data_IF_478163018677
#
_entry.id   IF_478163018677
#
_cell.length_a   1.000
_cell.length_b   1.000
_cell.length_c   1.000
_cell.angle_alpha   90.00
_cell.angle_beta   90.00
_cell.angle_gamma   90.00
#
_symmetry.space_group_name_H-M   'P 1'
#
loop_
_entity.id
_entity.type
_entity.pdbx_description
1 polymer ?
#
# COMPACT_ATOMS: atom_id res chain seq x y z
N UNK A 1 -4.23 -2.51 10.65
CA UNK A 1 -5.81 -2.29 11.30
C UNK A 1 -5.78 -0.95 10.11
N UNK A 2 -5.04 0.43 10.86
CA UNK A 2 -5.10 1.81 10.81
C UNK A 2 -4.69 1.87 9.23
N UNK A 3 -3.38 1.41 8.70
CA UNK A 3 -3.17 1.22 7.23
C UNK A 3 -3.90 1.15 6.62
N UNK A 4 -4.37 -0.38 6.94
CA UNK A 4 -5.82 -0.46 5.90
C UNK A 4 -7.02 0.27 5.98
N UNK A 5 -7.39 0.96 7.26
CA UNK A 5 -8.35 1.78 6.97
C UNK A 5 -8.01 3.16 6.38
N UNK A 6 -7.01 3.71 6.69
CA UNK A 6 -6.46 4.70 5.72
C UNK A 6 -6.49 4.23 4.63
N UNK A 7 -5.93 3.28 3.78
CA UNK A 7 -6.22 2.84 2.08
C UNK A 7 -7.55 2.65 1.77
N UNK A 8 -8.24 2.53 2.56
CA UNK A 8 -10.08 2.42 2.04
C UNK A 8 -10.77 3.58 2.30
N UNK A 9 -10.01 4.54 3.11
CA UNK A 9 -10.56 5.74 3.03
C UNK A 9 -9.82 6.79 2.02
N UNK A 10 -8.99 6.34 1.51
CA UNK A 10 -7.71 6.96 0.42
C UNK A 10 -8.36 6.59 -0.86
N UNK A 11 -8.41 5.33 -1.29
CA UNK A 11 -9.15 4.59 -2.84
C UNK A 11 -10.54 5.17 -2.56
N UNK A 12 -11.26 5.38 -1.57
CA UNK A 12 -12.73 6.25 -1.45
C UNK A 12 -12.82 7.36 -1.80
N UNK A 13 -11.68 8.47 -1.42
CA UNK A 13 -11.26 9.68 -1.83
C UNK A 13 -11.16 10.04 -2.93
N UNK A 14 -10.38 9.01 -3.60
CA UNK A 14 -9.74 8.94 -5.07
C UNK A 14 -10.83 8.81 -5.96
N UNK A 15 -11.49 7.69 -5.66
CA UNK A 15 -13.15 7.50 -6.36
C UNK A 15 -13.70 8.70 -6.76
N UNK A 16 -13.87 9.64 -5.12
CA UNK A 16 -14.91 10.28 -5.02
C UNK A 16 -14.07 11.43 -6.30
N UNK A 17 -13.26 12.02 -6.22
CA UNK A 17 -11.94 12.75 -6.86
C UNK A 17 -12.24 12.59 -8.70
N UNK A 18 -12.28 11.43 -8.83
CA UNK A 18 -12.03 10.99 -10.43
C UNK A 18 -13.95 10.92 -11.08
N UNK A 19 -14.68 10.86 -10.06
CA UNK A 19 -16.07 11.21 -10.24
C UNK A 19 -16.86 12.62 -10.29
N UNK A 20 -16.04 13.52 -9.57
CA UNK A 20 -15.92 15.00 -9.12
C UNK A 20 -15.11 15.48 -10.58
N UNK A 21 -14.69 14.71 -10.94
CA UNK A 21 -13.33 15.41 -11.88
C UNK A 21 -12.25 17.03 -11.67
N UNK A 22 -11.69 16.35 -9.99
CA UNK A 22 -10.90 17.13 -8.91
C UNK A 22 -9.85 15.98 -9.18
N UNK A 23 -8.85 16.84 -9.80
CA UNK A 23 -7.88 16.20 -10.29
C UNK A 23 -6.41 16.16 -9.63
N UNK A 24 -6.42 16.17 -7.88
CA UNK A 24 -5.43 16.35 -6.89
C UNK A 24 -4.72 14.53 -6.59
N UNK A 25 -3.16 15.14 -5.91
CA UNK A 25 -2.83 14.00 -5.45
C UNK A 25 -3.07 13.47 -4.25
N UNK A 26 -3.66 14.03 -3.64
CA UNK A 26 -4.21 14.05 -1.97
C UNK A 26 -4.32 12.71 -1.48
N UNK A 27 -5.22 12.23 -2.77
CA UNK A 27 -5.93 10.23 -1.88
C UNK A 27 -4.67 9.35 -2.31
N UNK A 28 -4.20 9.68 -3.25
CA UNK A 28 -2.69 9.14 -3.25
C UNK A 28 -1.76 8.63 -2.70
N UNK A 29 -1.58 10.11 -1.99
CA UNK A 29 -0.54 10.20 -0.62
C UNK A 29 -0.55 9.41 0.08
N UNK A 30 -2.06 9.33 0.64
CA UNK A 30 -3.06 8.47 1.64
C UNK A 30 -2.91 7.04 1.21
N UNK A 31 -3.09 6.90 -0.05
CA UNK A 31 -2.91 5.27 -0.36
C UNK A 31 -1.80 4.62 0.27
N UNK A 32 -0.68 5.60 -0.71
CA UNK A 32 0.86 5.08 -0.34
C UNK A 32 1.52 5.00 0.94
N UNK A 33 1.14 6.05 1.72
CA UNK A 33 1.44 5.94 3.42
C UNK A 33 0.72 5.18 4.03
N UNK A 34 -0.61 4.72 3.91
CA UNK A 34 -1.41 3.41 3.94
C UNK A 34 -0.80 1.92 3.99
N UNK A 35 -0.33 1.88 2.72
CA UNK A 35 0.47 0.81 2.47
C UNK A 35 1.75 0.59 2.87
N UNK A 36 2.53 1.77 2.80
CA UNK A 36 4.00 1.89 3.90
C UNK A 36 3.79 1.48 5.53
N UNK A 37 2.69 2.11 5.95
CA UNK A 37 2.41 1.64 6.96
C UNK A 37 2.06 0.44 7.00
N UNK A 38 0.96 -0.38 6.30
CA UNK A 38 0.88 -1.91 6.57
C UNK A 38 2.53 -2.87 6.36
N UNK A 39 2.76 -2.67 5.42
CA UNK A 39 4.46 -3.07 5.18
C UNK A 39 5.62 -2.93 6.23
N UNK A 40 5.75 -1.95 6.73
CA UNK A 40 6.31 -1.45 7.95
C UNK A 40 5.83 -1.90 8.80
N UNK A 41 5.04 -2.55 9.43
CA UNK A 41 4.20 -3.16 10.44
C UNK A 41 4.68 -4.66 10.54
N UNK A 42 4.28 -5.04 9.24
CA UNK A 42 4.71 -6.16 9.31
C UNK A 42 5.91 -6.38 9.05
N UNK A 43 6.63 -5.73 8.63
CA UNK A 43 8.46 -6.07 8.36
C UNK A 43 9.01 -5.50 9.39
N UNK A 44 8.24 -5.24 10.15
CA UNK A 44 8.86 -4.95 11.99
C UNK A 44 8.46 -6.15 12.74
N UNK A 45 7.24 -6.68 12.20
CA UNK A 45 7.00 -7.69 12.99
C UNK A 45 8.05 -8.74 13.50
N UNK A 46 8.14 -9.06 14.79
CA UNK A 46 9.26 -9.50 15.21
C UNK A 46 10.61 -9.46 14.62
N UNK A 47 10.79 -8.25 15.07
CA UNK A 47 11.94 -7.53 14.73
C UNK A 47 13.01 -8.19 15.11
N UNK A 48 13.33 -9.04 16.75
CA UNK A 48 14.25 -9.70 17.27
C UNK A 48 14.61 -10.86 16.58
N UNK A 49 13.69 -11.37 15.61
CA UNK A 49 14.02 -12.71 15.00
C UNK A 49 14.56 -12.83 14.13
N UNK A 50 14.48 -11.28 13.16
CA UNK A 50 15.64 -11.46 11.86
C UNK A 50 17.15 -11.26 12.12
N UNK A 51 17.73 -12.13 11.59
CA UNK A 51 19.24 -11.48 11.29
C UNK A 51 19.35 -10.10 11.18
N UNK A 52 21.28 -9.52 12.01
CA UNK A 52 21.07 -8.41 11.59
C UNK A 52 20.87 -7.70 10.19
N UNK A 53 21.28 -8.14 9.07
CA UNK A 53 21.52 -8.05 8.05
C UNK A 53 20.19 -8.25 7.35
N UNK A 54 19.14 -8.77 7.73
CA UNK A 54 17.58 -8.75 7.27
C UNK A 54 17.09 -7.58 7.75
N UNK A 55 17.45 -7.16 9.10
CA UNK A 55 16.95 -5.85 9.78
C UNK A 55 17.76 -4.51 9.10
N UNK A 56 18.92 -4.62 8.65
CA UNK A 56 19.51 -3.45 7.59
C UNK A 56 18.32 -3.36 6.23
N UNK A 57 18.36 -4.41 5.74
CA UNK A 57 17.62 -4.32 4.34
C UNK A 57 16.87 -3.68 4.60
N UNK A 58 15.48 -4.68 5.14
CA UNK A 58 14.58 -4.22 5.37
C UNK A 58 14.33 -2.63 5.83
N UNK A 59 15.17 -2.14 6.80
CA UNK A 59 15.21 -0.69 6.92
C UNK A 59 15.47 0.57 5.47
N UNK A 60 16.58 -0.01 5.14
CA UNK A 60 17.01 0.64 3.88
C UNK A 60 16.15 0.56 2.45
N UNK A 61 15.20 -0.41 2.84
CA UNK A 61 14.44 -0.48 1.39
C UNK A 61 13.68 -0.28 1.51
N UNK A 62 12.58 0.13 2.88
CA UNK A 62 11.52 1.05 3.77
C UNK A 62 11.71 2.26 3.45
N UNK A 63 12.91 3.22 3.79
CA UNK A 63 13.51 4.38 3.48
C UNK A 63 13.28 4.57 2.07
N UNK A 64 13.96 3.94 1.21
CA UNK A 64 14.21 4.04 -0.32
C UNK A 64 12.63 4.06 -1.19
N UNK A 65 12.45 2.89 -0.33
CA UNK A 65 10.65 3.25 -1.52
C UNK A 65 9.72 4.37 -0.66
N UNK A 66 10.07 4.18 0.35
CA UNK A 66 9.15 5.73 1.23
C UNK A 66 9.94 7.21 0.02
N UNK A 67 11.06 6.97 0.25
CA UNK A 67 11.46 8.48 -0.86
C UNK A 67 10.88 8.44 -2.00
N UNK A 68 11.07 7.06 -2.34
CA UNK A 68 10.27 7.11 -4.16
C UNK A 68 9.28 7.25 -4.26
N UNK A 69 8.49 6.97 -3.61
CA UNK A 69 6.90 7.37 -3.32
C UNK A 69 6.43 8.81 -2.89
N UNK A 70 7.72 9.24 -2.32
CA UNK A 70 7.14 10.63 -1.40
C UNK A 70 7.76 11.82 -2.41
N UNK A 71 9.02 11.45 -2.95
CA UNK A 71 8.85 12.36 -3.85
C UNK A 71 8.71 13.13 -4.50
N UNK A 72 7.82 12.62 -5.81
CA UNK A 72 6.90 13.27 -6.46
C UNK A 72 6.08 14.33 -5.61
N UNK A 73 5.09 13.46 -4.56
CA UNK A 73 4.72 14.60 -3.39
C UNK A 73 5.12 15.93 -3.16
N UNK A 74 6.18 15.61 -2.34
CA UNK A 74 7.00 16.32 -2.27
C UNK A 74 7.63 17.65 -3.05
N UNK A 75 7.93 17.48 -4.64
CA UNK A 75 8.04 18.27 -5.68
C UNK A 75 7.09 19.11 -5.61
N UNK A 76 5.81 18.40 -6.19
CA UNK A 76 4.70 19.15 -6.39
C UNK A 76 4.26 20.17 -5.17
N UNK A 77 4.25 19.76 -3.96
CA UNK A 77 3.97 20.96 -3.48
C UNK A 77 5.17 21.91 -3.08
N UNK A 78 6.39 21.91 -2.88
CA UNK A 78 7.49 22.77 -3.64
C UNK A 78 8.00 23.06 -4.67
N UNK A 79 8.06 22.77 -5.42
CA UNK A 79 8.24 23.34 -6.47
C UNK A 79 7.57 23.00 -8.09
N UNK A 80 6.25 22.91 -8.00
CA UNK A 80 4.84 22.53 -8.99
C UNK A 80 5.39 22.70 -10.57
N UNK A 81 5.89 23.63 -10.22
CA UNK A 81 5.70 24.90 -11.92
C UNK A 81 7.47 24.42 -12.67
N UNK A 82 8.35 23.47 -12.10
CA UNK A 82 9.96 23.02 -12.45
C UNK A 82 9.78 22.25 -13.00
N UNK A 83 10.84 22.44 -14.16
CA UNK A 83 11.41 21.53 -15.31
C UNK A 83 11.75 19.88 -14.80
N UNK A 84 12.05 19.93 -13.14
CA UNK A 84 12.06 18.91 -12.95
C UNK A 84 10.66 18.22 -12.82
N UNK A 85 10.29 18.66 -12.15
CA UNK A 85 8.45 18.29 -11.89
C UNK A 85 8.20 17.74 -13.08
N UNK A 86 8.09 18.43 -14.62
CA UNK A 86 7.55 18.33 -15.91
C UNK A 86 8.80 16.69 -16.08
N UNK A 87 9.63 16.97 -15.77
CA UNK A 87 10.21 15.72 -16.75
C UNK A 87 10.19 14.35 -15.54
N UNK A 88 10.36 14.26 -14.59
CA UNK A 88 9.77 12.95 -13.56
C UNK A 88 8.09 12.79 -13.99
N UNK A 89 7.22 13.49 -13.87
CA UNK A 89 5.69 13.19 -14.42
C UNK A 89 5.47 12.16 -15.87
N UNK A 90 6.55 12.95 -16.65
CA UNK A 90 6.65 12.63 -18.13
C UNK A 90 7.41 11.48 -17.76
N UNK A 91 8.17 11.35 -17.01
CA UNK A 91 9.20 9.66 -16.89
C UNK A 91 8.52 8.95 -16.61
N UNK A 92 7.31 8.96 -15.20
CA UNK A 92 6.77 8.49 -14.36
C UNK A 92 5.45 7.23 -15.54
N UNK A 93 4.88 8.44 -16.46
CA UNK A 93 4.26 8.73 -17.67
C UNK A 93 4.02 7.93 -18.43
N UNK A 94 5.48 7.31 -18.70
CA UNK A 94 6.07 6.66 -20.09
C UNK A 94 6.66 5.22 -19.97
N UNK A 95 7.08 5.00 -18.71
CA UNK A 95 8.57 3.96 -18.20
C UNK A 95 8.95 3.86 -16.66
N UNK A 96 8.43 4.55 -15.94
CA UNK A 96 9.25 4.56 -14.64
C UNK A 96 8.35 3.57 -14.02
N UNK A 97 7.08 3.23 -14.37
CA UNK A 97 6.17 2.46 -13.46
C UNK A 97 6.43 1.10 -12.67
N UNK A 98 7.33 -0.15 -13.34
CA UNK A 98 7.80 -0.93 -12.99
C UNK A 98 8.79 -0.86 -12.04
N UNK A 99 9.94 0.28 -12.34
CA UNK A 99 10.79 0.87 -11.55
C UNK A 99 10.77 1.64 -10.08
N UNK A 100 9.78 2.01 -10.05
CA UNK A 100 9.56 2.80 -9.30
C UNK A 100 8.59 1.86 -8.06
N UNK A 101 7.55 1.13 -8.69
CA UNK A 101 6.72 0.49 -7.57
C UNK A 101 7.42 -0.93 -7.61
N UNK A 102 7.71 -1.67 -8.34
CA UNK A 102 8.94 -2.89 -8.74
C UNK A 102 9.30 -3.32 -6.93
N UNK A 103 10.06 -2.55 -6.87
CA UNK A 103 10.60 -2.48 -4.85
C UNK A 103 10.10 -2.63 -4.30
N UNK A 104 8.30 -2.30 -4.43
CA UNK A 104 7.43 -2.12 -3.28
C UNK A 104 6.92 -3.48 -2.93
N UNK A 105 6.02 -4.02 -4.17
CA UNK A 105 5.71 -5.22 -4.30
C UNK A 105 7.00 -6.49 -4.10
N UNK A 106 8.18 -6.71 -4.30
CA UNK A 106 8.94 -6.85 -4.07
C UNK A 106 8.88 -6.76 -2.36
N UNK A 107 9.38 -5.90 -2.17
CA UNK A 107 9.29 -5.69 -0.17
C UNK A 107 7.44 -6.33 0.33
N UNK A 108 6.61 -5.82 -0.02
CA UNK A 108 5.49 -6.12 0.25
C UNK A 108 5.38 -7.60 0.42
N UNK A 109 5.78 -7.95 -0.79
CA UNK A 109 5.47 -10.13 -1.17
C UNK A 109 6.73 -10.36 0.19
N UNK A 110 7.45 -9.78 0.19
CA UNK A 110 8.69 -10.72 0.99
C UNK A 110 8.34 -10.18 2.11
N UNK A 111 7.82 -9.14 3.14
CA UNK A 111 7.51 -9.26 4.59
C UNK A 111 6.02 -9.42 4.78
N UNK A 112 5.01 -9.62 3.43
CA UNK A 112 3.84 -11.27 3.58
C UNK A 112 4.08 -12.31 3.93
N UNK A 113 5.60 -12.82 3.31
CA UNK A 113 5.90 -14.29 3.14
C UNK A 113 6.54 -14.14 4.43
N UNK A 114 7.55 -13.68 4.86
CA UNK A 114 8.34 -13.54 6.01
C UNK A 114 7.39 -13.23 7.32
N UNK A 115 6.44 -12.53 7.66
CA UNK A 115 5.38 -12.31 8.78
C UNK A 115 4.45 -13.71 8.41
N UNK A 116 4.09 -14.61 7.68
CA UNK A 116 3.49 -15.78 7.73
C UNK A 116 4.40 -17.16 8.43
N UNK A 117 5.92 -17.13 8.24
CA UNK A 117 6.14 -17.62 8.19
C UNK A 117 6.77 -17.74 9.99
N UNK A 118 6.61 -16.53 10.62
CA UNK A 118 7.48 -16.37 11.97
C UNK A 118 6.20 -16.89 12.96
N UNK A 119 5.47 -17.28 12.52
CA UNK A 119 3.88 -17.79 13.70
C UNK A 119 2.98 -19.01 12.87
N UNK A 120 2.25 -19.37 13.62
CA UNK A 120 0.89 -19.88 13.02
C UNK A 120 0.19 -19.20 12.03
N UNK A 121 0.68 -19.64 10.74
CA UNK A 121 -0.47 -19.39 9.79
C UNK A 121 -1.95 -19.92 10.07
N UNK A 122 -2.51 -18.82 9.92
CA UNK A 122 -4.43 -18.82 9.52
C UNK A 122 -4.56 -18.77 8.63
N UNK A 123 -6.11 -18.85 8.08
CA UNK A 123 -6.43 -17.92 7.04
C UNK A 123 -6.55 -16.53 6.91
N UNK A 124 -7.01 -15.98 8.13
CA UNK A 124 -7.08 -13.75 8.32
C UNK A 124 -5.65 -13.77 7.89
N UNK A 125 -4.66 -14.22 8.86
CA UNK A 125 -3.76 -13.95 8.47
C UNK A 125 -2.91 -13.75 6.95
N UNK A 126 -3.20 -15.17 6.69
CA UNK A 126 -2.78 -15.45 5.05
C UNK A 126 -3.58 -14.07 3.82
N UNK A 127 -4.98 -13.46 4.13
CA UNK A 127 -5.74 -12.83 3.75
C UNK A 127 -5.07 -11.38 3.97
N UNK A 128 -4.98 -10.81 5.73
CA UNK A 128 -4.28 -9.51 5.98
C UNK A 128 -2.88 -9.74 5.29
N UNK A 129 -2.33 -10.29 5.19
CA UNK A 129 -0.64 -10.29 4.22
C UNK A 129 -1.18 -10.26 2.94
N UNK A 130 -1.75 -11.13 2.41
CA UNK A 130 -2.09 -11.20 1.10
C UNK A 130 -2.44 -9.47 0.72
N UNK A 131 -3.62 -9.54 1.59
CA UNK A 131 -4.27 -7.95 1.06
C UNK A 131 -3.28 -6.83 0.79
N UNK A 132 -2.27 -6.30 1.22
CA UNK A 132 -1.54 -5.73 1.38
C UNK A 132 -0.45 -5.87 -0.26
N UNK A 133 0.18 -7.18 -0.83
CA UNK A 133 0.81 -7.90 -1.74
C UNK A 133 -0.48 -7.31 -3.12
N UNK A 134 -1.41 -7.73 -2.80
CA UNK A 134 -2.50 -7.12 -4.11
C UNK A 134 -2.94 -5.48 -4.19
N UNK A 135 -2.57 -4.75 -3.03
CA UNK A 135 -2.70 -3.44 -3.22
C UNK A 135 -1.37 -3.04 -4.02
N UNK A 136 0.02 -3.37 -3.67
CA UNK A 136 1.34 -2.69 -4.06
C UNK A 136 0.89 -3.22 -5.99
N UNK A 137 0.67 -4.85 -6.32
CA UNK A 137 0.78 -5.13 -7.87
C UNK A 137 -0.61 -4.19 -8.41
N UNK A 138 -1.37 -4.04 -7.57
CA UNK A 138 -2.67 -3.27 -8.48
C UNK A 138 -2.02 -2.10 -8.80
N UNK A 139 -1.25 -1.27 -7.59
CA UNK A 139 -0.44 0.32 -8.24
C UNK A 139 0.37 0.52 -9.17
N UNK A 140 0.90 -0.81 -9.46
CA UNK A 140 1.83 -0.98 -10.58
C UNK A 140 0.69 -1.10 -11.83
N UNK A 141 -0.12 -1.83 -11.66
CA UNK A 141 -1.30 -2.03 -12.48
C UNK A 141 -1.77 -0.38 -12.77
N UNK A 142 -2.14 0.34 -11.96
CA UNK A 142 -2.55 1.52 -11.87
C UNK A 142 -2.41 2.95 -12.82
N UNK A 143 -0.88 2.56 -12.38
CA UNK A 143 0.51 3.21 -13.06
C UNK A 143 0.10 3.00 -14.45
N UNK A 144 0.30 1.78 -15.00
CA UNK A 144 -0.07 1.24 -16.49
C UNK A 144 -0.94 1.80 -16.74
N UNK A 145 -2.24 1.66 -16.36
CA UNK A 145 -3.63 1.56 -16.94
C UNK A 145 -3.16 3.19 -17.26
N UNK A 146 -2.84 4.02 -16.50
CA UNK A 146 -3.06 5.67 -16.67
C UNK A 146 -1.98 6.16 -17.89
N UNK A 147 -0.82 5.39 -18.32
CA UNK A 147 -0.03 5.20 -19.40
C UNK A 147 -0.72 4.88 -20.68
N UNK A 148 -1.64 3.91 -20.63
CA UNK A 148 -2.37 3.40 -21.52
C UNK A 148 -3.60 4.02 -22.23
N UNK A 149 -4.45 4.51 -21.47
CA UNK A 149 -5.55 5.34 -21.31
C UNK A 149 -5.93 7.00 -21.01
N UNK A 150 -4.56 7.53 -22.03
CA UNK A 150 -4.68 8.86 -21.46
C UNK A 150 -6.42 9.73 -21.45
N UNK A 151 -6.98 9.21 -22.66
CA UNK A 151 -8.14 9.42 -22.70
C UNK A 151 -9.52 9.56 -22.06
N UNK A 152 -9.42 8.88 -20.57
CA UNK A 152 -9.85 9.18 -19.45
C UNK A 152 -10.04 10.16 -18.71
N UNK A 153 -8.85 10.94 -18.62
CA UNK A 153 -8.70 11.95 -18.16
C UNK A 153 -9.28 13.24 -18.01
N UNK A 154 -10.44 13.59 -19.52
CA UNK A 154 -10.74 14.91 -20.15
C UNK A 154 -12.49 14.65 -19.38
N UNK A 155 -12.87 13.39 -18.92
CA UNK A 155 -13.95 13.10 -18.49
C UNK A 155 -14.35 12.78 -17.04
N UNK A 156 -15.06 12.40 -16.43
CA UNK A 156 -15.89 12.07 -15.16
C UNK A 156 -15.61 10.35 -15.68
N UNK A 157 -14.57 9.72 -14.66
CA UNK A 157 -14.12 8.18 -15.14
C UNK A 157 -15.62 7.33 -14.04
N UNK A 158 -15.90 6.45 -14.88
CA UNK A 158 -16.65 5.46 -14.26
C UNK A 158 -16.02 4.41 -13.64
N UNK A 159 -15.60 4.41 -12.25
CA UNK A 159 -15.15 3.96 -11.67
C UNK A 159 -15.25 2.43 -11.67
N UNK A 160 -16.29 1.64 -12.53
CA UNK A 160 -16.49 0.17 -12.97
C UNK A 160 -15.65 0.04 -13.50
N UNK A 161 -14.79 0.80 -14.62
CA UNK A 161 -14.28 0.70 -15.76
C UNK A 161 -13.09 1.33 -15.41
N UNK A 162 -11.98 1.16 -13.99
CA UNK A 162 -11.09 1.05 -13.03
C UNK A 162 -10.45 -0.09 -12.57
N UNK A 163 -9.93 -1.34 -13.49
CA UNK A 163 -9.82 -2.18 -12.73
C UNK A 163 -8.30 -2.48 -11.06
N UNK A 164 -7.42 -2.05 -11.69
CA UNK A 164 -6.57 -1.47 -10.33
C UNK A 164 -6.99 -0.84 -9.23
N UNK A 165 -7.81 0.13 -9.41
CA UNK A 165 -8.35 0.66 -8.15
C UNK A 165 -9.63 -0.34 -7.54
N UNK A 166 -10.18 -1.07 -8.11
CA UNK A 166 -11.05 -1.97 -7.44
C UNK A 166 -10.00 -3.08 -6.95
N UNK A 167 -8.99 -3.48 -7.27
CA UNK A 167 -8.12 -4.31 -7.00
C UNK A 167 -6.99 -3.49 -5.61
N UNK A 168 -6.91 -2.54 -5.67
CA UNK A 168 -6.06 -2.16 -4.25
C UNK A 168 -7.61 -1.73 -3.11
N UNK A 169 -8.49 -1.22 -3.62
CA UNK A 169 -9.71 -1.62 -2.99
C UNK A 169 -10.04 -2.28 -1.94
N UNK A 170 -10.29 -3.70 -2.70
CA UNK A 170 -10.02 -5.21 -2.79
C UNK A 170 -9.06 -5.58 -1.13
N UNK A 171 -7.75 -4.98 -2.00
CA UNK A 171 -6.83 -5.29 -1.20
C UNK A 171 -6.77 -4.69 0.38
N UNK A 172 -6.82 -3.57 0.05
CA UNK A 172 -7.06 -2.81 1.31
C UNK A 172 -8.73 -3.45 2.55
N UNK A 173 -9.90 -3.49 1.57
CA UNK A 173 -10.46 -4.02 2.19
C UNK A 173 -10.42 -5.43 2.69
N UNK A 174 -9.86 -6.45 2.29
CA UNK A 174 -10.26 -7.58 2.75
C UNK A 174 -8.79 -7.99 3.92
N UNK A 175 -7.65 -6.71 4.12
CA UNK A 175 -6.33 -6.82 5.19
C UNK A 175 -7.14 -6.34 6.14
N UNK A 176 -8.18 -5.19 6.08
CA UNK A 176 -9.14 -4.20 7.26
C UNK A 176 -10.28 -5.95 7.75
N UNK A 177 -10.60 -6.49 7.09
CA UNK A 177 -11.66 -7.14 7.31
C UNK A 177 -11.03 -8.20 8.60
N UNK A 178 -10.38 -8.42 7.73
CA UNK A 178 -9.14 -10.09 8.45
C UNK A 178 -8.57 -9.44 9.52
N UNK A 179 -7.94 -8.21 9.77
CA UNK A 179 -7.46 -7.31 10.85
C UNK A 179 -8.73 -7.58 11.88
N UNK A 180 -9.56 -6.82 11.71
CA UNK A 180 -10.74 -6.73 12.53
C UNK A 180 -11.34 -8.73 13.16
N UNK A 181 -11.27 -8.80 12.01
CA UNK A 181 -11.98 -10.40 12.82
C UNK A 181 -10.65 -11.45 13.59
N UNK A 182 -9.53 -10.81 13.30
CA UNK A 182 -8.61 -11.73 14.19
C UNK A 182 -8.59 -11.11 15.56
N UNK A 183 -8.32 -9.54 15.71
CA UNK A 183 -9.07 -8.75 17.24
C UNK A 183 -9.96 -9.11 17.94
N UNK A 184 -11.60 -9.44 17.47
CA UNK A 184 -12.42 -10.37 17.89
C UNK A 184 -12.05 -11.45 18.41
N UNK A 185 -11.44 -12.36 17.28
CA UNK A 185 -11.12 -13.96 17.53
C UNK A 185 -10.25 -13.81 19.43
N UNK A 186 -9.10 -12.89 18.93
CA UNK A 186 -8.11 -12.80 20.47
C UNK A 186 -9.16 -12.22 22.02
N UNK A 187 -10.53 -11.47 21.15
CA UNK A 187 -11.15 -10.58 22.93
C UNK A 187 -12.14 -12.10 23.03
N UNK A 188 -12.50 -12.91 22.86
CA UNK A 188 -12.82 -13.93 22.90
C UNK A 188 -12.32 -15.52 23.26
N UNK A 189 -10.81 -15.24 23.72
CA UNK A 189 -10.09 -16.14 24.66
C UNK A 189 -10.18 -16.06 26.08
N UNK A 190 -10.63 -16.90 26.95
CA UNK A 190 -10.45 -16.84 28.17
C UNK A 190 -9.21 -16.20 28.54
N UNK A 191 -9.14 -15.38 29.62
CA UNK A 191 -8.23 -14.81 30.41
C UNK A 191 -7.38 -16.08 31.06
N UNK A 192 -5.96 -16.19 30.74
CA UNK A 192 -5.42 -17.37 31.50
C UNK A 192 -5.66 -17.25 33.26
N UNK A 193 -5.71 -18.41 33.23
CA UNK A 193 -5.95 -18.47 34.51
C UNK A 193 -4.74 -18.19 35.52
N UNK A 194 -4.54 -17.30 35.67
CA UNK A 194 -2.98 -17.23 36.63
C UNK A 194 -2.76 -17.78 37.62
N UNK A 195 -2.56 -19.21 37.54
CA UNK A 195 -2.12 -20.44 38.76
C UNK A 195 -1.17 -19.47 39.38
N UNK A 196 -1.16 -18.25 40.29
CA UNK A 196 -0.42 -18.22 41.61
C UNK A 196 -0.37 -19.21 42.45
N UNK A 197 0.91 -20.39 41.92
CA UNK A 197 1.62 -20.95 43.21
C UNK A 197 2.69 -20.55 43.93
#
# INVERSE_FOLDING_TARGET
MIGYLGGVAGTTWDWHEHYVGVGNQAPHVLIDLSALLVVGVLGFSHWSRYSRTARITIYYLLVAIALIALAPYALMLTIPHSQLMANLVSWEMTRGALLLEGPFVGLAAWVAWRWAELSRVTVLRIVAAGGVVVVAAASVWDLYWHQTHPMELGTSMNMMTLPPHQLIMLGFAAGLIASAATLVAMSRLPEPTTNRA
#
